data_IF_301368391367
#
_entry.id   IF_301368391367
#
_cell.length_a   1.000
_cell.length_b   1.000
_cell.length_c   1.000
_cell.angle_alpha   90.00
_cell.angle_beta   90.00
_cell.angle_gamma   90.00
#
_symmetry.space_group_name_H-M   'P 1'
#
loop_
_entity.id
_entity.type
_entity.pdbx_description
1 polymer ?
#
# COMPACT_ATOMS: atom_id res chain seq x y z
N UNK A 1 1.74 -0.60 -22.34
CA UNK A 1 1.62 -1.13 -23.36
C UNK A 1 0.08 -2.09 -23.22
N UNK A 2 -0.78 -2.91 -23.92
CA UNK A 2 -1.69 -3.65 -23.76
C UNK A 2 -1.50 -4.29 -24.67
N UNK A 3 -1.05 -5.91 -24.49
CA UNK A 3 -1.18 -6.42 -25.67
C UNK A 3 -2.42 -8.08 -25.52
N UNK A 4 -3.25 -8.66 -26.57
CA UNK A 4 -4.42 -9.22 -26.20
C UNK A 4 -3.87 -10.41 -26.84
N UNK A 5 -3.62 -11.76 -26.47
CA UNK A 5 -3.39 -12.70 -26.98
C UNK A 5 -4.63 -13.73 -27.76
N UNK A 6 -5.06 -14.70 -28.56
CA UNK A 6 -5.90 -15.58 -28.86
C UNK A 6 -5.75 -16.58 -27.36
N UNK A 7 -4.88 -16.69 -26.51
CA UNK A 7 -5.08 -17.49 -25.53
C UNK A 7 -6.43 -17.49 -24.46
N UNK A 8 -6.60 -18.70 -24.21
CA UNK A 8 -8.10 -18.41 -23.54
C UNK A 8 -7.67 -18.78 -22.35
N UNK A 9 -8.28 -18.09 -21.26
CA UNK A 9 -8.14 -18.01 -20.07
C UNK A 9 -9.22 -17.97 -19.33
N UNK A 10 -10.04 -19.48 -18.56
CA UNK A 10 -10.94 -19.75 -17.57
C UNK A 10 -11.03 -18.87 -16.51
N UNK A 11 -12.23 -18.22 -16.06
CA UNK A 11 -11.80 -17.00 -15.37
C UNK A 11 -13.28 -17.60 -14.47
N UNK A 12 -13.55 -16.99 -13.08
CA UNK A 12 -14.56 -16.87 -12.41
C UNK A 12 -14.93 -15.18 -11.90
N UNK A 13 -15.36 -14.86 -12.72
CA UNK A 13 -14.77 -12.84 -12.38
C UNK A 13 -15.40 -12.80 -10.87
N UNK A 14 -16.77 -12.88 -10.41
CA UNK A 14 -17.51 -13.15 -9.19
C UNK A 14 -17.61 -14.24 -8.39
N UNK A 15 -16.77 -14.84 -8.34
CA UNK A 15 -16.42 -16.14 -7.64
C UNK A 15 -17.74 -17.14 -7.04
N UNK A 16 -19.04 -16.84 -7.89
CA UNK A 16 -20.13 -17.59 -7.73
C UNK A 16 -20.44 -18.58 -8.54
N UNK A 17 -18.98 -19.58 -9.11
CA UNK A 17 -19.19 -21.01 -10.29
C UNK A 17 -19.77 -20.84 -11.44
N UNK A 18 -19.84 -19.44 -11.98
CA UNK A 18 -20.15 -19.10 -13.17
C UNK A 18 -18.39 -19.03 -13.72
N UNK A 19 -17.72 -19.94 -14.45
CA UNK A 19 -16.56 -20.21 -15.03
C UNK A 19 -16.90 -19.90 -16.38
N UNK A 20 -16.41 -18.22 -17.07
CA UNK A 20 -16.55 -18.16 -18.52
C UNK A 20 -14.93 -17.83 -18.85
N UNK A 21 -15.02 -18.06 -20.54
CA UNK A 21 -14.14 -17.72 -21.18
C UNK A 21 -13.38 -16.25 -21.65
N UNK A 22 -12.17 -16.33 -21.53
CA UNK A 22 -11.86 -14.53 -21.76
C UNK A 22 -10.64 -15.23 -22.15
N UNK A 23 -10.16 -13.22 -23.27
CA UNK A 23 -9.28 -13.46 -23.96
C UNK A 23 -7.86 -13.20 -22.76
N UNK A 24 -6.74 -14.06 -23.02
CA UNK A 24 -5.18 -13.66 -22.46
C UNK A 24 -5.27 -12.21 -23.03
N UNK A 25 -4.82 -11.35 -22.02
CA UNK A 25 -4.01 -9.87 -22.25
C UNK A 25 -2.74 -9.84 -20.77
N UNK A 26 -2.18 -9.11 -21.51
CA UNK A 26 -0.42 -8.69 -20.90
C UNK A 26 -0.34 -7.15 -20.91
N UNK A 27 -0.33 -6.58 -19.64
CA UNK A 27 -0.12 -5.41 -19.24
C UNK A 27 1.26 -4.92 -19.38
N UNK A 28 1.88 -4.07 -19.76
CA UNK A 28 2.89 -3.28 -19.72
C UNK A 28 2.94 -2.44 -18.15
N UNK A 29 3.23 -2.87 -17.30
CA UNK A 29 3.61 -1.91 -15.91
C UNK A 29 4.96 -0.82 -15.43
N UNK A 30 4.74 0.13 -15.59
CA UNK A 30 5.96 0.78 -15.33
C UNK A 30 6.03 1.90 -13.77
N UNK A 31 6.37 1.76 -13.08
CA UNK A 31 6.64 2.42 -11.69
C UNK A 31 8.16 2.51 -11.48
N UNK A 32 9.24 3.38 -10.59
CA UNK A 32 10.38 3.77 -10.30
C UNK A 32 10.58 2.52 -9.26
N UNK A 33 9.59 2.14 -8.51
CA UNK A 33 9.63 0.79 -7.80
C UNK A 33 8.30 -0.25 -7.56
N UNK A 34 8.46 -1.10 -7.24
CA UNK A 34 7.86 -2.40 -6.82
C UNK A 34 7.65 -3.02 -5.83
N UNK A 35 8.34 -2.55 -4.68
CA UNK A 35 8.41 -3.16 -3.28
C UNK A 35 7.08 -2.13 -2.72
N UNK A 36 6.75 -3.30 -1.54
CA UNK A 36 5.86 -3.02 -0.98
C UNK A 36 5.53 -3.44 0.51
N UNK A 37 4.68 -3.12 1.22
CA UNK A 37 4.47 -2.82 2.61
C UNK A 37 4.80 -4.94 3.29
N UNK A 38 4.23 -5.28 2.27
CA UNK A 38 4.09 -6.98 2.33
C UNK A 38 5.85 -7.58 1.69
N UNK A 39 6.40 -6.48 1.29
CA UNK A 39 8.08 -7.07 0.85
C UNK A 39 8.95 -7.10 1.86
N UNK A 40 8.58 -5.97 2.85
CA UNK A 40 9.19 -6.00 4.52
C UNK A 40 8.67 -7.30 5.17
N UNK A 41 7.45 -7.26 5.16
CA UNK A 41 6.65 -8.21 6.31
C UNK A 41 7.23 -9.62 6.28
N UNK A 42 7.49 -9.67 5.11
CA UNK A 42 7.59 -11.27 4.68
C UNK A 42 9.06 -11.41 5.58
N UNK A 43 9.73 -10.53 4.77
CA UNK A 43 11.07 -10.84 5.93
C UNK A 43 11.39 -10.56 7.28
N UNK A 44 10.79 -9.35 7.81
CA UNK A 44 10.25 -9.81 8.92
C UNK A 44 9.40 -11.10 10.06
N UNK A 45 9.00 -10.97 9.14
CA UNK A 45 7.82 -12.84 9.83
C UNK A 45 9.08 -13.98 9.84
N UNK A 46 9.44 -14.19 8.67
CA UNK A 46 10.58 -15.28 8.65
C UNK A 46 11.70 -14.98 9.55
N UNK A 47 12.20 -14.18 10.22
CA UNK A 47 13.10 -13.47 10.82
C UNK A 47 14.81 -13.14 10.28
N UNK A 48 14.66 -13.21 9.01
CA UNK A 48 15.42 -12.45 8.13
C UNK A 48 15.92 -11.45 8.03
N UNK A 49 16.49 -10.92 9.29
CA UNK A 49 16.86 -9.78 9.74
C UNK A 49 17.76 -8.72 9.08
N UNK A 50 19.31 -9.70 8.17
CA UNK A 50 20.35 -9.19 7.49
C UNK A 50 19.61 -9.01 6.85
N UNK A 51 18.65 -9.47 5.88
CA UNK A 51 18.19 -9.18 4.41
C UNK A 51 17.80 -8.46 4.57
N UNK A 52 16.15 -7.82 5.61
CA UNK A 52 16.03 -7.01 5.81
C UNK A 52 16.26 -5.76 6.20
N UNK A 53 17.71 -5.82 6.68
CA UNK A 53 18.49 -4.80 6.95
C UNK A 53 18.79 -4.50 5.22
N UNK A 54 19.29 -5.11 4.70
CA UNK A 54 19.72 -4.88 3.34
C UNK A 54 19.11 -4.32 2.34
N UNK A 55 17.88 -4.84 2.32
CA UNK A 55 16.46 -4.59 1.57
C UNK A 55 16.49 -3.45 1.77
N UNK A 56 16.30 -3.04 2.88
CA UNK A 56 15.37 -1.85 3.05
C UNK A 56 16.82 -0.65 2.87
N UNK A 57 17.86 -0.65 3.50
CA UNK A 57 19.07 0.50 2.58
C UNK A 57 18.86 0.31 2.04
N UNK A 58 19.00 -0.58 0.91
CA UNK A 58 19.12 -0.15 -0.67
C UNK A 58 17.38 0.47 -0.98
N UNK A 59 16.79 0.36 -0.42
CA UNK A 59 15.37 1.31 -0.89
C UNK A 59 15.52 2.48 -0.42
N UNK A 60 16.16 2.67 0.75
CA UNK A 60 16.06 3.59 1.45
C UNK A 60 17.41 5.03 0.28
N UNK A 61 18.45 4.01 -0.22
CA UNK A 61 19.61 4.53 -0.66
C UNK A 61 18.94 4.98 -2.44
N UNK A 62 18.54 3.91 -3.04
CA UNK A 62 17.89 4.37 -4.26
C UNK A 62 16.76 5.17 -4.68
N UNK A 63 15.63 5.47 -3.64
CA UNK A 63 14.38 6.32 -3.71
C UNK A 63 13.69 7.34 -2.86
N UNK A 64 14.68 7.05 -1.69
CA UNK A 64 14.47 8.08 -0.63
C UNK A 64 16.00 8.81 -0.31
N UNK A 65 16.60 9.73 -1.89
CA UNK A 65 17.70 10.39 -1.93
C UNK A 65 17.68 11.88 -0.82
N UNK A 66 16.34 11.79 -0.17
CA UNK A 66 16.98 13.16 1.25
C UNK A 66 16.97 12.48 2.03
N UNK A 67 16.98 11.13 2.41
CA UNK A 67 17.37 10.56 4.18
C UNK A 67 19.15 10.01 3.69
N UNK A 68 19.76 10.69 4.81
CA UNK A 68 21.08 10.44 4.81
C UNK A 68 21.58 8.92 5.38
N UNK A 69 21.37 8.27 4.56
CA UNK A 69 22.01 6.40 4.51
C UNK A 69 22.77 6.10 5.87
N UNK A 70 23.87 7.11 6.28
CA UNK A 70 24.88 6.96 7.28
C UNK A 70 23.76 7.19 8.92
N UNK A 71 22.83 8.48 9.16
CA UNK A 71 21.94 8.55 9.96
C UNK A 71 21.68 7.53 10.71
N UNK A 72 21.53 7.70 11.85
CA UNK A 72 20.98 6.62 13.05
C UNK A 72 19.59 6.96 12.83
N UNK A 73 18.87 7.38 12.40
CA UNK A 73 17.19 7.63 12.20
C UNK A 73 16.97 7.20 10.99
N UNK A 74 17.43 7.02 9.66
CA UNK A 74 17.39 6.82 8.17
C UNK A 74 16.09 5.74 8.30
N UNK A 75 15.49 5.05 9.45
CA UNK A 75 14.41 4.26 9.37
C UNK A 75 13.41 5.04 9.70
N UNK A 76 13.42 5.98 10.51
CA UNK A 76 12.70 6.66 11.33
C UNK A 76 12.09 7.54 10.02
N UNK A 77 13.69 8.52 9.66
CA UNK A 77 12.89 9.57 9.03
C UNK A 77 12.00 8.75 7.20
N UNK A 78 12.60 7.34 6.99
CA UNK A 78 11.71 6.81 5.89
C UNK A 78 10.44 6.42 6.14
N UNK A 79 10.35 5.89 7.36
CA UNK A 79 8.94 5.72 8.22
C UNK A 79 8.02 6.84 8.45
N UNK A 80 8.47 8.02 8.54
CA UNK A 80 7.83 9.39 8.57
C UNK A 80 7.29 9.79 7.02
N UNK A 81 8.25 9.74 6.11
CA UNK A 81 8.55 10.00 4.57
C UNK A 81 6.95 9.09 4.11
N UNK A 82 6.98 7.65 4.38
CA UNK A 82 5.99 6.56 3.80
C UNK A 82 4.71 7.20 4.83
N UNK A 83 4.48 7.25 5.64
CA UNK A 83 3.38 7.78 6.39
C UNK A 83 3.02 8.93 5.58
N UNK A 84 3.48 10.33 5.79
CA UNK A 84 2.79 11.18 5.61
C UNK A 84 2.55 11.19 3.68
N UNK A 85 3.47 10.56 2.86
CA UNK A 85 2.90 10.30 1.53
C UNK A 85 1.74 9.02 1.19
N UNK A 86 1.77 8.34 2.18
CA UNK A 86 0.42 7.72 1.92
C UNK A 86 -0.68 7.95 2.82
N UNK A 87 -0.14 9.24 3.63
CA UNK A 87 -1.76 9.89 4.21
C UNK A 87 -2.57 11.13 2.86
N UNK A 88 -1.42 11.44 2.22
CA UNK A 88 -1.41 12.13 1.24
C UNK A 88 -2.43 11.22 -0.21
N UNK A 89 -1.42 10.23 -0.83
CA UNK A 89 -2.27 9.57 -1.33
C UNK A 89 -3.66 8.85 -1.23
N UNK A 90 -3.57 9.04 0.19
CA UNK A 90 -5.50 8.52 0.33
C UNK A 90 -6.10 9.91 0.37
N UNK A 91 -5.67 11.03 0.62
CA UNK A 91 -6.76 12.04 1.02
C UNK A 91 -6.89 12.49 -0.73
N UNK A 92 -5.98 12.36 -1.37
CA UNK A 92 -6.18 12.24 -2.88
C UNK A 92 -7.28 11.29 -3.56
N UNK A 93 -7.22 10.29 -3.20
CA UNK A 93 -7.97 9.03 -3.49
C UNK A 93 -9.67 9.54 -2.93
N UNK A 94 -9.76 10.02 -1.65
CA UNK A 94 -10.81 10.07 -1.31
C UNK A 94 -11.76 11.54 -1.84
N UNK A 95 -10.87 12.46 -2.20
CA UNK A 95 -11.19 13.89 -3.11
C UNK A 95 -11.45 13.73 -4.41
N UNK A 96 -11.67 12.27 -4.93
CA UNK A 96 -11.88 12.19 -6.63
C UNK A 96 -12.70 11.07 -6.51
N UNK A 97 -13.28 10.31 -5.52
CA UNK A 97 -14.03 9.84 -5.37
C UNK A 97 -13.41 8.31 -5.41
N UNK A 98 -12.44 8.42 -5.46
CA UNK A 98 -11.11 6.62 -6.05
C UNK A 98 -11.78 5.71 -4.86
N UNK A 99 -12.07 4.58 -4.99
CA UNK A 99 -11.81 3.32 -4.35
C UNK A 99 -11.26 2.12 -4.91
N UNK A 100 -10.29 2.01 -4.24
CA UNK A 100 -9.37 0.63 -4.39
C UNK A 100 -9.90 -0.69 -4.30
N UNK A 101 -10.74 -0.90 -3.66
CA UNK A 101 -11.25 -2.13 -3.33
C UNK A 101 -10.40 -2.82 -2.86
N UNK A 102 -9.29 -3.09 -2.67
CA UNK A 102 -8.52 -4.20 -2.17
C UNK A 102 -6.76 -3.79 -1.56
N UNK A 103 -6.97 -3.29 0.10
CA UNK A 103 -5.91 -2.44 0.25
C UNK A 103 -5.20 -3.50 1.26
N UNK A 104 -4.80 -4.36 0.64
CA UNK A 104 -4.29 -5.46 1.39
C UNK A 104 -2.76 -4.89 1.55
N UNK A 105 -2.01 -4.77 2.68
CA UNK A 105 -0.42 -4.31 2.85
C UNK A 105 0.36 -4.79 1.41
N UNK A 106 0.12 -6.02 1.19
CA UNK A 106 0.97 -6.16 -0.51
C UNK A 106 0.89 -5.44 -1.35
N UNK A 107 -0.48 -4.76 -1.44
CA UNK A 107 -0.96 -3.74 -2.26
C UNK A 107 -0.56 -2.35 -1.89
N UNK A 108 0.14 -2.03 -1.13
CA UNK A 108 0.32 -0.77 -0.31
C UNK A 108 2.47 -0.56 -1.17
N UNK A 109 2.20 0.21 -1.76
CA UNK A 109 3.92 0.92 -2.55
C UNK A 109 4.56 1.50 -1.26
N UNK A 110 5.44 1.01 -0.82
CA UNK A 110 6.38 1.75 -0.05
C UNK A 110 6.51 3.44 -0.69
N UNK A 111 6.83 3.39 -1.99
CA UNK A 111 6.97 4.98 -2.44
C UNK A 111 5.17 5.59 -2.50
N UNK A 112 4.60 5.05 -2.40
CA UNK A 112 2.96 5.95 -1.90
C UNK A 112 2.05 5.97 -3.25
N UNK A 113 2.75 5.25 -4.54
CA UNK A 113 1.71 5.44 -5.52
C UNK A 113 0.80 4.04 -5.48
N UNK A 114 -0.05 4.55 -6.25
CA UNK A 114 -1.26 3.57 -6.64
C UNK A 114 -0.89 2.41 -7.19
N UNK A 115 -0.92 1.35 -6.73
CA UNK A 115 -0.68 0.08 -7.93
C UNK A 115 -1.90 -1.14 -7.40
N UNK A 116 -1.61 -2.12 -8.58
CA UNK A 116 -2.39 -2.88 -8.35
C UNK A 116 -3.84 -2.84 -8.67
N UNK A 117 -4.58 -1.71 -9.46
CA UNK A 117 -5.94 -1.95 -10.28
C UNK A 117 -6.48 -3.40 -10.27
N UNK A 118 -7.47 -3.72 -9.52
CA UNK A 118 -8.51 -4.54 -9.55
C UNK A 118 -10.25 -4.40 -10.12
N UNK A 119 -10.42 -4.89 -9.03
CA UNK A 119 -11.22 -4.01 -8.57
C UNK A 119 -11.82 -2.82 -8.10
N UNK A 120 -11.37 -1.68 -8.67
CA UNK A 120 -11.57 -0.31 -8.28
C UNK A 120 -12.77 0.50 -8.98
N UNK A 121 -12.89 1.46 -8.47
CA UNK A 121 -14.47 2.19 -8.91
C UNK A 121 -14.13 3.30 -8.28
N UNK A 122 -14.73 4.38 -9.11
CA UNK A 122 -15.10 5.81 -9.11
C UNK A 122 -16.31 5.98 -8.35
N UNK A 123 -16.91 6.73 -7.63
CA UNK A 123 -17.84 6.98 -6.67
C UNK A 123 -19.13 8.30 -7.80
N UNK A 124 -19.61 7.44 -8.41
CA UNK A 124 -20.57 8.13 -9.69
C UNK A 124 -21.43 9.56 -8.58
N UNK A 125 -22.09 8.94 -7.81
CA UNK A 125 -22.98 9.70 -6.74
C UNK A 125 -22.55 9.03 -5.72
N UNK A 126 -22.58 10.71 -4.67
CA UNK A 126 -21.82 10.61 -3.75
C UNK A 126 -22.38 9.24 -2.60
N UNK A 127 -21.89 8.53 -2.17
CA UNK A 127 -22.42 7.20 -1.07
C UNK A 127 -20.98 6.88 -0.63
N UNK A 128 -20.97 6.82 0.84
CA UNK A 128 -19.73 7.08 1.28
C UNK A 128 -19.18 5.56 1.87
N UNK A 129 -20.65 4.65 1.48
CA UNK A 129 -20.76 3.04 1.62
C UNK A 129 -20.24 2.49 0.22
N UNK A 130 -19.67 3.27 -0.48
CA UNK A 130 -19.71 2.39 -1.78
C UNK A 130 -18.57 1.25 -1.74
N UNK A 131 -18.47 0.26 -2.20
CA UNK A 131 -17.73 -0.87 -2.38
C UNK A 131 -17.64 -1.18 -3.99
N UNK A 132 -16.05 -1.34 -4.32
CA UNK A 132 -16.06 -1.56 -5.64
C UNK A 132 -15.57 -2.78 -5.94
N UNK A 133 -15.71 -3.60 -4.78
CA UNK A 133 -14.98 -4.89 -4.98
C UNK A 133 -16.23 -6.21 -4.70
N UNK A 134 -16.52 -6.88 -5.68
CA UNK A 134 -18.29 -7.61 -5.37
C UNK A 134 -17.85 -8.35 -4.51
N UNK A 135 -16.78 -8.85 -4.21
CA UNK A 135 -16.07 -9.83 -3.38
C UNK A 135 -15.42 -9.49 -2.43
N UNK A 136 -15.84 -8.00 -1.65
CA UNK A 136 -16.00 -7.70 -0.27
C UNK A 136 -17.21 -7.81 0.51
N UNK A 137 -17.56 -8.93 0.88
CA UNK A 137 -19.17 -9.05 1.76
C UNK A 137 -19.21 -8.15 3.14
N UNK A 138 -17.95 -8.29 3.62
CA UNK A 138 -17.52 -7.66 4.97
C UNK A 138 -17.88 -6.11 4.42
N UNK A 139 -17.65 -5.31 3.37
CA UNK A 139 -17.18 -4.31 3.06
C UNK A 139 -16.16 -3.53 4.03
N UNK A 140 -15.12 -4.01 3.71
CA UNK A 140 -13.51 -3.75 4.58
C UNK A 140 -13.08 -2.73 4.22
N UNK A 141 -12.72 -2.75 2.61
CA UNK A 141 -12.57 -2.05 1.52
C UNK A 141 -13.42 -0.63 1.14
N UNK A 142 -14.61 -0.53 1.98
CA UNK A 142 -15.36 0.61 1.17
C UNK A 142 -14.81 1.85 1.13
N UNK A 143 -15.03 2.52 0.21
CA UNK A 143 -14.47 4.29 0.41
C UNK A 143 -14.23 5.07 1.73
N UNK A 144 -15.53 5.31 2.19
CA UNK A 144 -15.00 5.19 3.96
C UNK A 144 -13.92 4.69 4.87
N UNK A 145 -13.66 3.57 4.40
CA UNK A 145 -13.23 3.16 5.25
C UNK A 145 -11.50 3.38 4.65
N UNK A 146 -11.19 3.51 3.45
CA UNK A 146 -9.74 3.55 2.97
C UNK A 146 -8.78 4.91 4.37
N UNK A 147 -9.61 5.72 4.90
CA UNK A 147 -8.35 6.26 5.50
C UNK A 147 -8.13 5.94 6.85
N UNK A 148 -9.02 5.24 7.58
CA UNK A 148 -7.99 3.70 8.74
C UNK A 148 -7.30 2.58 8.22
N UNK A 149 -7.88 2.37 7.09
CA UNK A 149 -6.99 0.94 6.40
C UNK A 149 -5.49 0.97 6.05
N UNK A 150 -5.72 2.33 5.61
CA UNK A 150 -4.17 2.95 5.21
C UNK A 150 -3.40 3.39 6.72
N UNK A 151 -3.81 3.93 7.78
CA UNK A 151 -3.27 3.84 8.83
C UNK A 151 -3.03 2.30 9.58
N UNK A 152 -3.94 1.33 9.31
CA UNK A 152 -3.82 -0.09 9.62
C UNK A 152 -2.50 -0.34 8.60
N UNK A 153 -2.64 -0.19 7.91
CA UNK A 153 -1.84 -0.75 6.38
C UNK A 153 -0.04 -0.14 7.18
N UNK A 154 0.63 0.94 7.50
CA UNK A 154 1.27 1.70 7.79
C UNK A 154 1.49 0.97 9.91
N UNK A 155 0.69 0.72 10.27
CA UNK A 155 0.83 0.30 11.52
C UNK A 155 1.56 -1.17 11.35
N UNK A 156 1.32 -2.12 10.14
CA UNK A 156 1.74 -3.29 9.63
C UNK A 156 3.26 -2.72 9.01
N UNK A 157 3.83 -2.03 8.38
CA UNK A 157 4.60 -1.16 8.00
C UNK A 157 5.78 -1.18 9.52
N UNK A 158 5.00 -0.05 10.74
CA UNK A 158 5.70 -0.31 11.82
C UNK A 158 6.14 -1.48 12.40
N UNK A 159 5.29 -2.28 12.19
CA UNK A 159 5.92 -4.17 12.78
C UNK A 159 6.76 -4.92 12.48
N UNK A 160 6.93 -4.25 10.99
CA UNK A 160 8.11 -4.99 10.28
C UNK A 160 8.98 -4.14 10.38
N UNK A 161 9.58 -2.71 10.27
CA UNK A 161 10.41 -2.09 10.96
C UNK A 161 10.87 -2.20 12.67
N UNK A 162 10.40 -2.60 13.57
CA UNK A 162 10.39 -2.59 15.00
C UNK A 162 11.85 -3.45 15.09
N UNK A 163 11.44 -4.58 14.56
CA UNK A 163 12.72 -5.28 14.90
C UNK A 163 14.43 -4.90 14.63
N UNK A 164 14.11 -3.40 13.83
CA UNK A 164 15.66 -2.82 13.49
C UNK A 164 15.85 -1.24 13.73
N UNK A 165 14.73 -1.51 14.85
CA UNK A 165 14.64 -0.21 15.95
C UNK A 165 15.22 -0.07 17.15
N UNK A 166 16.05 1.41 17.67
CA UNK A 166 16.16 1.06 19.26
C UNK A 166 14.57 1.37 19.94
N UNK A 167 15.01 1.07 21.73
CA UNK A 167 14.11 1.77 22.25
C UNK A 167 13.27 3.27 21.89
N UNK A 168 14.11 4.38 21.56
CA UNK A 168 13.76 5.51 21.45
C UNK A 168 13.03 5.83 20.17
N UNK A 169 13.70 5.15 19.20
CA UNK A 169 13.02 5.19 17.63
C UNK A 169 11.61 4.39 17.99
N UNK A 170 11.75 3.38 18.18
CA UNK A 170 10.34 2.73 18.36
C UNK A 170 9.24 3.93 19.11
N UNK A 171 9.48 4.23 20.26
CA UNK A 171 8.71 5.18 20.96
C UNK A 171 8.28 6.73 20.08
N UNK A 172 9.45 7.10 19.17
CA UNK A 172 8.96 7.92 17.59
C UNK A 172 8.30 7.53 17.11
N UNK A 173 8.45 6.34 16.38
CA UNK A 173 7.83 5.75 15.33
C UNK A 173 6.04 5.81 15.51
N UNK A 174 6.02 5.60 16.93
CA UNK A 174 4.57 5.76 17.36
C UNK A 174 3.78 6.63 17.13
N UNK A 175 4.94 7.78 17.63
CA UNK A 175 4.24 9.53 17.71
C UNK A 175 3.75 9.15 16.02
N UNK A 176 4.87 9.06 15.79
CA UNK A 176 4.73 9.43 13.80
C UNK A 176 3.33 8.50 13.57
N UNK A 177 3.37 7.49 13.79
CA UNK A 177 2.14 6.61 13.25
C UNK A 177 0.39 7.37 13.63
N UNK A 178 0.83 7.92 15.03
CA UNK A 178 -0.25 8.51 15.65
C UNK A 178 -0.89 9.85 15.00
N UNK A 179 0.18 10.90 14.42
CA UNK A 179 0.18 11.92 13.32
C UNK A 179 -0.31 11.67 11.91
N UNK A 180 -0.42 10.38 11.39
CA UNK A 180 -0.96 10.07 10.17
C UNK A 180 -2.18 10.99 10.22
N UNK A 181 -3.52 11.02 11.07
CA UNK A 181 -4.53 11.29 10.82
C UNK A 181 -4.43 12.72 10.53
N UNK A 182 -3.41 13.88 11.17
CA UNK A 182 -3.46 15.30 11.09
C UNK A 182 -2.65 15.09 9.92
N UNK A 183 -1.77 14.27 9.02
CA UNK A 183 -1.36 14.14 7.96
C UNK A 183 -2.58 14.17 6.75
N UNK A 184 -3.62 13.43 7.15
CA UNK A 184 -4.55 13.09 6.33
C UNK A 184 -5.36 13.67 5.70
N UNK A 185 -5.82 14.31 7.43
CA UNK A 185 -6.94 15.67 6.77
C UNK A 185 -6.08 17.25 6.89
N UNK A 186 -4.99 17.57 6.83
CA UNK A 186 -4.42 18.40 6.33
C UNK A 186 -4.49 19.13 4.85
N UNK A 187 -4.51 17.51 4.15
CA UNK A 187 -4.36 17.41 2.90
C UNK A 187 -6.14 17.14 2.00
N UNK A 188 -7.01 16.71 2.78
CA UNK A 188 -8.23 16.30 2.45
C UNK A 188 -8.87 17.39 2.25
#
# INVERSE_FOLDING_TARGET
SLVVSDDDVWRDQFYNGNIKKERGAIVLRLAKSWFRIGSLEILAHSGEMDLLRRLLDFIIQTHFPSIVVNDSNRYLEFFSTVVSETANLISLWMSVGFAHGVCNTDNFSLLSITIDYGPFGFMDSYYPNFVPNTSDDERRYKIGNQPSVGQFNLSKLLQALKPLLDPRQKQLASQILKGYGEHYYSRY
#
